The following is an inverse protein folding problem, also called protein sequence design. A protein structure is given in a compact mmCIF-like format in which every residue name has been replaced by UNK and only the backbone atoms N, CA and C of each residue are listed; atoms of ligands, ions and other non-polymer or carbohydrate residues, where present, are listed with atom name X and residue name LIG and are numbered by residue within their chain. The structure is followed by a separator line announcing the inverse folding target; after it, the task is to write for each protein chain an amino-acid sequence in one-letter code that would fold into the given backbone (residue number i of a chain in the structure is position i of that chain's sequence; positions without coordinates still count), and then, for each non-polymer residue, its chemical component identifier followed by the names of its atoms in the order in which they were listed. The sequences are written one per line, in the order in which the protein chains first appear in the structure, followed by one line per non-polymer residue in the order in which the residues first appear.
data_IF_332301510910
#
_entry.id   IF_332301510910
#
_cell.length_a   1.000
_cell.length_b   1.000
_cell.length_c   1.000
_cell.angle_alpha   90.00
_cell.angle_beta   90.00
_cell.angle_gamma   90.00
#
_symmetry.space_group_name_H-M   'P 1'
#
loop_
_entity.id
_entity.type
_entity.pdbx_description
1 polymer ?
#
# COMPACT_ATOMS: atom_id res chain seq x y z
N UNK A 1 21.12 6.25 -9.85
CA UNK A 1 21.18 4.75 -9.84
C UNK A 1 22.69 4.24 -9.49
N UNK A 2 23.34 3.48 -8.15
CA UNK A 2 24.49 3.49 -7.89
C UNK A 2 24.28 2.13 -8.26
N UNK A 3 25.02 1.53 -9.58
CA UNK A 3 25.25 0.11 -10.33
C UNK A 3 26.84 -0.18 -9.16
N UNK A 4 26.34 -1.81 -8.97
CA UNK A 4 27.59 -2.64 -8.11
C UNK A 4 27.85 -3.56 -9.18
N UNK A 5 28.87 -3.33 -9.90
CA UNK A 5 29.22 -4.95 -10.42
C UNK A 5 30.01 -6.00 -9.48
N UNK A 6 28.82 -6.53 -9.14
CA UNK A 6 29.43 -7.91 -7.78
C UNK A 6 30.50 -9.01 -8.07
N UNK A 7 30.92 -8.94 -9.50
CA UNK A 7 32.44 -9.64 -9.53
C UNK A 7 33.93 -8.90 -9.77
N UNK A 8 33.47 -7.71 -9.88
CA UNK A 8 34.64 -6.64 -10.22
C UNK A 8 34.58 -5.66 -8.89
N UNK A 9 33.82 -6.15 -7.75
CA UNK A 9 33.69 -4.84 -6.57
C UNK A 9 33.98 -3.49 -6.90
N UNK A 10 33.05 -2.92 -8.29
CA UNK A 10 33.38 -1.89 -8.35
C UNK A 10 31.92 -1.14 -8.30
N UNK A 11 32.20 0.24 -8.20
CA UNK A 11 30.80 0.91 -8.29
C UNK A 11 30.88 1.84 -9.17
N UNK A 12 29.61 2.34 -9.76
CA UNK A 12 29.34 3.59 -10.87
C UNK A 12 28.37 4.02 -10.76
N UNK A 13 28.10 5.57 -10.57
CA UNK A 13 26.56 6.20 -10.51
C UNK A 13 26.09 6.55 -12.38
N UNK A 14 24.64 6.44 -12.48
CA UNK A 14 24.56 5.88 -13.53
C UNK A 14 22.57 6.72 -13.21
N UNK A 15 21.82 7.31 -14.46
CA UNK A 15 20.57 7.77 -14.68
C UNK A 15 19.77 6.62 -14.81
N UNK A 16 18.78 6.60 -14.35
CA UNK A 16 17.58 5.36 -13.97
C UNK A 16 17.48 5.11 -15.74
N UNK A 17 16.96 6.22 -16.37
CA UNK A 17 16.68 5.95 -17.41
C UNK A 17 17.50 5.13 -18.36
N UNK A 18 18.53 4.73 -17.67
CA UNK A 18 19.99 4.04 -18.60
C UNK A 18 19.48 2.48 -18.39
N UNK A 19 18.95 2.02 -17.15
CA UNK A 19 18.24 0.63 -16.57
C UNK A 19 18.54 0.08 -17.92
N UNK A 20 18.17 0.01 -19.16
CA UNK A 20 17.56 -1.10 -20.22
C UNK A 20 19.03 -1.24 -21.10
N UNK A 21 20.05 -0.61 -20.60
CA UNK A 21 21.43 -0.78 -21.19
C UNK A 21 21.93 -1.61 -20.59
N UNK A 22 21.95 -1.90 -19.05
CA UNK A 22 22.31 -3.08 -18.09
C UNK A 22 21.73 -4.41 -18.50
N UNK A 23 20.19 -4.41 -19.05
CA UNK A 23 19.68 -5.83 -19.77
C UNK A 23 19.92 -5.84 -20.92
N UNK A 24 19.89 -7.72 -21.12
CA UNK A 24 20.06 -8.32 -22.36
C UNK A 24 18.81 -8.66 -22.94
N UNK A 25 18.37 -9.32 -24.02
CA UNK A 25 17.49 -10.30 -24.55
C UNK A 25 17.52 -11.92 -24.14
N UNK A 26 16.67 -12.31 -23.08
CA UNK A 26 16.73 -13.27 -22.21
C UNK A 26 16.65 -13.33 -20.87
N UNK A 27 16.68 -11.66 -20.33
CA UNK A 27 16.46 -11.57 -18.83
C UNK A 27 15.28 -11.70 -18.75
N UNK A 28 14.99 -11.47 -17.82
CA UNK A 28 13.64 -11.42 -16.60
C UNK A 28 13.66 -10.28 -15.95
N UNK A 29 12.73 -8.92 -16.24
CA UNK A 29 12.71 -8.15 -15.06
C UNK A 29 11.26 -8.94 -14.07
N UNK A 30 11.32 -8.77 -12.85
CA UNK A 30 10.33 -9.35 -12.17
C UNK A 30 9.79 -8.37 -11.46
N UNK A 31 8.17 -8.00 -11.35
CA UNK A 31 7.95 -6.29 -11.26
C UNK A 31 7.09 -7.23 -9.80
N UNK A 32 6.63 -6.04 -9.31
CA UNK A 32 5.05 -6.05 -7.93
C UNK A 32 4.56 -5.51 -8.54
N UNK A 33 3.31 -5.65 -8.95
CA UNK A 33 2.06 -5.68 -9.85
C UNK A 33 1.01 -4.89 -8.86
N UNK A 34 0.84 -4.88 -7.68
CA UNK A 34 0.10 -4.52 -6.41
C UNK A 34 -0.46 -3.21 -6.71
N UNK A 35 -1.39 -2.63 -6.37
CA UNK A 35 -1.94 -1.75 -6.54
C UNK A 35 -1.98 -1.14 -5.30
N UNK A 36 -1.78 0.57 -5.08
CA UNK A 36 -2.33 0.96 -3.61
C UNK A 36 -3.61 1.13 -3.94
N UNK A 37 -4.69 1.00 -2.65
CA UNK A 37 -5.98 0.95 -2.19
C UNK A 37 -6.15 2.54 -1.55
N UNK A 38 -7.19 3.16 -1.69
CA UNK A 38 -6.91 4.57 -1.21
C UNK A 38 -7.37 3.99 0.39
N UNK A 39 -6.50 3.59 1.23
CA UNK A 39 -6.87 2.74 2.26
C UNK A 39 -7.06 3.89 3.71
N UNK A 40 -6.70 5.20 3.38
CA UNK A 40 -6.99 6.37 4.62
C UNK A 40 -8.52 7.29 4.29
N UNK A 41 -8.95 6.94 5.52
CA UNK A 41 -10.64 6.97 6.13
C UNK A 41 -10.24 8.43 7.26
N UNK A 42 -11.79 8.97 7.20
CA UNK A 42 -11.78 9.70 8.48
C UNK A 42 -12.97 9.37 8.79
N UNK A 43 -13.22 9.09 10.57
CA UNK A 43 -14.55 8.58 10.67
C UNK A 43 -14.49 10.23 12.30
N UNK A 44 -16.21 10.08 12.71
CA UNK A 44 -16.32 11.15 13.67
C UNK A 44 -17.18 10.21 14.59
N UNK A 45 -16.46 10.75 15.86
CA UNK A 45 -17.18 10.38 17.00
C UNK A 45 -18.51 10.77 17.23
N UNK A 46 -19.94 9.99 18.17
CA UNK A 46 -20.47 10.87 18.64
C UNK A 46 -20.57 12.43 19.30
N UNK A 47 -19.06 12.03 20.36
CA UNK A 47 -18.15 13.54 20.63
C UNK A 47 -18.27 14.51 19.76
N UNK A 48 -18.34 14.22 18.40
CA UNK A 48 -17.83 15.23 17.58
C UNK A 48 -16.23 15.14 17.47
N UNK A 49 -15.66 14.35 18.01
CA UNK A 49 -14.23 14.31 17.71
C UNK A 49 -13.77 13.43 16.25
N UNK A 50 -13.07 13.65 15.69
CA UNK A 50 -12.67 13.25 14.62
C UNK A 50 -11.55 11.93 14.45
N UNK A 51 -11.79 10.85 13.87
CA UNK A 51 -10.64 9.69 13.87
C UNK A 51 -10.05 9.28 12.11
N UNK A 52 -8.65 8.90 12.42
CA UNK A 52 -8.21 8.83 11.03
C UNK A 52 -8.07 7.47 11.31
N UNK A 53 -9.11 7.19 10.42
CA UNK A 53 -8.80 5.56 10.23
C UNK A 53 -7.71 4.79 9.38
N UNK A 54 -7.01 4.23 9.08
CA UNK A 54 -5.56 3.75 8.39
C UNK A 54 -6.05 2.06 8.35
N UNK A 55 -6.39 1.80 7.14
CA UNK A 55 -6.56 0.11 6.68
C UNK A 55 -5.34 -0.74 6.58
N UNK A 56 -5.34 -1.45 7.17
CA UNK A 56 -4.08 -2.80 7.05
C UNK A 56 -4.49 -3.80 6.55
N UNK A 57 -4.87 -4.86 7.27
CA UNK A 57 -5.02 -6.15 6.73
C UNK A 57 -6.61 -6.55 6.85
N UNK A 58 -7.29 -7.02 5.61
CA UNK A 58 -8.41 -7.56 5.30
C UNK A 58 -8.60 -8.87 5.67
N UNK A 59 -9.89 -8.90 7.30
CA UNK A 59 -10.30 -10.00 7.62
C UNK A 59 -11.34 -10.59 7.12
N UNK A 60 -12.50 -10.27 6.62
CA UNK A 60 -13.81 -10.87 6.37
C UNK A 60 -13.97 -10.00 5.43
N UNK A 61 -14.79 -10.72 4.76
CA UNK A 61 -16.09 -9.85 3.72
C UNK A 61 -16.95 -10.45 3.25
N UNK A 62 -18.50 -9.75 3.82
CA UNK A 62 -19.51 -9.59 3.53
C UNK A 62 -20.35 -8.63 2.06
N UNK A 63 -21.53 -9.10 1.98
CA UNK A 63 -22.19 -8.30 1.03
C UNK A 63 -22.43 -6.74 1.83
N UNK A 64 -22.31 -6.32 2.60
CA UNK A 64 -22.48 -4.83 3.22
C UNK A 64 -21.53 -4.33 4.28
N UNK A 65 -20.99 -5.52 4.93
CA UNK A 65 -19.95 -5.44 5.55
C UNK A 65 -18.46 -5.96 5.42
N UNK A 66 -17.45 -5.40 5.99
CA UNK A 66 -16.38 -5.65 6.07
C UNK A 66 -15.39 -5.82 6.64
N UNK A 67 -14.81 -6.78 7.74
CA UNK A 67 -13.83 -5.89 8.57
C UNK A 67 -12.34 -6.29 8.57
N UNK A 68 -11.74 -5.20 8.78
CA UNK A 68 -10.34 -4.40 8.33
C UNK A 68 -9.61 -4.50 9.74
N UNK A 69 -8.27 -5.25 9.83
CA UNK A 69 -7.07 -4.38 11.18
C UNK A 69 -6.69 -3.20 10.35
N UNK A 70 -7.07 -2.26 11.73
CA UNK A 70 -6.40 -0.27 11.20
C UNK A 70 -5.44 -0.27 11.98
N UNK A 71 -4.98 1.03 11.87
CA UNK A 71 -4.49 2.28 12.30
C UNK A 71 -5.83 3.23 12.80
N UNK A 72 -6.04 3.20 14.47
CA UNK A 72 -6.95 5.05 14.43
C UNK A 72 -5.65 5.94 15.28
N UNK A 73 -5.91 6.98 14.27
CA UNK A 73 -5.15 8.17 15.12
C UNK A 73 -6.15 9.62 15.22
N UNK A 74 -6.66 10.15 16.51
CA UNK A 74 -6.16 9.54 17.89
C UNK A 74 -6.65 8.34 18.21
N UNK A 75 -6.25 7.37 18.90
CA UNK A 75 -6.52 6.47 19.08
C UNK A 75 -6.85 6.38 21.03
N UNK A 76 -6.51 7.25 22.16
CA UNK A 76 -6.25 7.05 23.08
C UNK A 76 -7.59 6.99 23.97
N UNK A 77 -8.28 7.70 23.24
CA UNK A 77 -10.11 7.40 23.98
C UNK A 77 -10.84 6.66 23.03
N UNK A 78 -10.63 5.24 22.58
CA UNK A 78 -11.29 5.03 21.52
C UNK A 78 -11.48 3.44 22.61
N UNK A 79 -12.82 3.04 22.08
CA UNK A 79 -13.37 1.49 23.44
C UNK A 79 -14.12 0.70 22.25
N UNK A 80 -14.35 -0.53 22.40
CA UNK A 80 -15.05 -1.08 21.99
C UNK A 80 -16.57 -0.87 21.84
N UNK A 81 -17.35 -1.12 20.76
CA UNK A 81 -18.38 -0.49 20.69
C UNK A 81 -18.93 0.87 20.09
N UNK A 82 -17.45 1.32 20.15
CA UNK A 82 -17.43 3.16 19.71
C UNK A 82 -17.94 2.83 18.32
N UNK A 83 -18.98 3.57 17.64
CA UNK A 83 -19.16 3.72 16.72
C UNK A 83 -18.44 5.16 15.94
N UNK A 84 -17.54 4.79 14.85
CA UNK A 84 -17.45 6.07 13.85
C UNK A 84 -18.45 6.37 12.31
N UNK A 85 -18.94 7.52 12.42
CA UNK A 85 -19.79 7.94 11.24
C UNK A 85 -18.45 8.20 10.14
N UNK A 86 -18.53 7.57 8.94
CA UNK A 86 -17.39 8.04 8.13
C UNK A 86 -18.47 8.66 6.97
N UNK A 87 -19.77 8.80 7.33
CA UNK A 87 -20.74 9.78 6.30
C UNK A 87 -20.94 9.28 5.17
N UNK A 88 -22.23 9.42 4.43
CA UNK A 88 -22.53 8.83 3.17
C UNK A 88 -23.04 7.12 3.26
N UNK A 89 -23.58 7.15 4.44
CA UNK A 89 -24.47 6.16 5.03
C UNK A 89 -23.12 4.83 5.30
N UNK A 90 -22.20 4.88 5.46
CA UNK A 90 -21.06 4.27 6.02
C UNK A 90 -20.66 4.24 7.58
N UNK A 91 -20.90 3.15 7.94
CA UNK A 91 -20.35 3.75 9.42
C UNK A 91 -18.92 2.65 9.77
N UNK A 92 -18.71 2.21 10.69
CA UNK A 92 -17.24 1.90 10.96
C UNK A 92 -17.47 1.24 13.22
N UNK A 93 -17.66 0.21 13.77
CA UNK A 93 -17.93 -0.51 14.59
C UNK A 93 -16.10 -0.75 15.23
N UNK A 94 -16.40 -0.39 16.49
CA UNK A 94 -14.84 -1.15 16.74
C UNK A 94 -15.23 -2.14 17.57
N UNK A 95 -14.79 -3.49 16.95
CA UNK A 95 -14.96 -4.43 17.45
C UNK A 95 -14.36 -4.84 18.66
N UNK A 96 -12.77 -4.73 18.42
CA UNK A 96 -11.89 -4.95 19.34
C UNK A 96 -10.03 -4.27 19.54
N UNK A 97 -9.70 -4.05 20.08
CA UNK A 97 -7.89 -4.04 20.32
C UNK A 97 -7.03 -5.26 20.17
N UNK A 98 -6.25 -4.69 19.29
CA UNK A 98 -5.72 -6.25 18.36
C UNK A 98 -4.19 -5.91 18.84
N UNK A 99 -3.52 -4.78 18.67
CA UNK A 99 -2.80 -4.43 19.79
C UNK A 99 -2.43 -3.45 20.33
N UNK A 100 -1.11 -2.28 20.45
CA UNK A 100 -1.03 -1.02 21.03
C UNK A 100 -1.72 -0.52 19.83
N UNK A 101 -0.82 -0.34 18.55
CA UNK A 101 -1.30 0.23 17.42
C UNK A 101 -2.66 -0.08 17.15
N UNK A 102 -3.05 -1.04 16.79
CA UNK A 102 -3.90 -2.19 16.25
C UNK A 102 -5.27 -2.01 16.39
N UNK A 103 -6.48 -1.80 15.93
CA UNK A 103 -7.40 -2.08 16.08
C UNK A 103 -8.38 -3.34 15.36
N UNK A 104 -9.76 -3.95 15.20
CA UNK A 104 -10.14 -4.40 14.41
C UNK A 104 -11.85 -3.69 14.34
N UNK A 105 -11.88 -3.18 13.00
CA UNK A 105 -13.25 -2.19 12.80
C UNK A 105 -13.91 -3.49 12.09
N UNK A 106 -15.14 -3.46 12.17
CA UNK A 106 -16.25 -3.74 11.38
C UNK A 106 -16.98 -2.46 10.66
N UNK A 107 -17.26 -2.57 9.60
CA UNK A 107 -17.00 -1.56 8.28
C UNK A 107 -18.73 -1.95 7.61
N UNK A 108 -19.76 -0.57 7.58
CA UNK A 108 -20.55 -0.81 6.71
C UNK A 108 -20.69 0.17 6.11
N UNK A 109 -21.25 -0.61 4.91
CA UNK A 109 -21.34 0.47 3.76
C UNK A 109 -22.71 -0.23 2.86
N UNK A 110 -23.81 0.58 2.50
CA UNK A 110 -24.77 -0.55 1.86
C UNK A 110 -24.83 -0.72 0.55
N UNK A 111 -23.64 -0.15 -0.19
CA UNK A 111 -22.96 0.09 -1.59
C UNK A 111 -22.12 -1.06 -1.38
N UNK A 112 -21.73 -1.65 -0.72
CA UNK A 112 -20.10 -1.83 -0.35
C UNK A 112 -19.04 -1.65 0.40
N UNK A 113 -18.28 -1.73 0.49
CA UNK A 113 -17.27 -1.32 1.19
C UNK A 113 -16.26 -0.75 0.30
N UNK A 114 -15.85 -1.85 -0.81
CA UNK A 114 -14.78 -1.28 -1.52
C UNK A 114 -14.97 -0.63 -2.92
N UNK A 115 -16.43 -0.33 -2.97
CA UNK A 115 -17.32 0.70 -3.66
C UNK A 115 -16.59 2.02 -2.98
N UNK A 116 -17.33 2.43 -1.49
CA UNK A 116 -17.03 3.31 -0.42
C UNK A 116 -15.57 3.81 -0.34
N UNK A 117 -14.50 2.57 -0.31
CA UNK A 117 -12.88 3.13 -0.73
C UNK A 117 -12.75 4.29 -1.76
N UNK A 118 -13.06 3.82 -2.67
CA UNK A 118 -12.62 3.66 -4.22
C UNK A 118 -13.50 5.98 -4.23
N UNK A 119 -14.61 5.79 -3.59
CA UNK A 119 -15.11 7.04 -4.12
C UNK A 119 -15.05 7.56 -2.74
N UNK A 120 -14.73 7.61 -1.61
CA UNK A 120 -13.64 8.39 -0.18
C UNK A 120 -12.75 8.20 0.56
N UNK A 121 -12.32 7.19 0.03
CA UNK A 121 -10.62 7.00 0.41
C UNK A 121 -10.10 7.65 0.45
N UNK A 122 -8.90 7.96 0.81
CA UNK A 122 -7.34 9.46 0.17
C UNK A 122 -5.98 8.08 0.25
N UNK A 123 -5.12 8.49 -0.81
CA UNK A 123 -3.82 7.57 -0.62
C UNK A 123 -3.61 7.79 0.34
N UNK A 124 -2.84 7.00 1.01
CA UNK A 124 -2.04 6.58 2.26
C UNK A 124 -0.80 6.76 2.06
N UNK A 125 -0.42 7.92 2.11
CA UNK A 125 0.56 8.89 1.63
C UNK A 125 1.59 7.83 2.95
N UNK A 126 2.79 7.86 2.69
CA UNK A 126 3.95 7.98 3.52
C UNK A 126 3.88 8.79 4.78
N UNK A 127 4.04 8.80 5.52
CA UNK A 127 4.73 9.76 6.75
C UNK A 127 5.30 10.92 6.61
N UNK A 128 6.73 10.47 5.78
CA UNK A 128 6.92 11.69 5.54
C UNK A 128 6.18 12.88 4.73
N UNK A 129 5.70 12.32 3.78
CA UNK A 129 4.74 13.15 3.01
C UNK A 129 3.77 13.92 3.43
N UNK A 130 4.20 15.06 4.10
CA UNK A 130 3.18 16.01 4.80
C UNK A 130 1.92 17.21 3.64
N UNK A 131 0.80 16.31 3.91
CA UNK A 131 -0.48 17.23 3.42
C UNK A 131 -1.20 17.86 4.19
N UNK A 132 -1.20 18.92 4.17
CA UNK A 132 -2.52 19.66 4.99
C UNK A 132 -3.53 18.98 5.04
N UNK A 133 -4.37 18.50 6.21
CA UNK A 133 -5.25 17.67 6.63
C UNK A 133 -6.59 18.55 5.49
N UNK A 134 -6.99 19.50 5.15
CA UNK A 134 -7.89 20.21 4.08
C UNK A 134 -7.21 20.18 2.49
N UNK A 135 -5.67 20.11 2.51
CA UNK A 135 -5.88 19.92 1.03
C UNK A 135 -6.49 19.13 -0.20
N UNK A 136 -6.97 19.56 -1.07
CA UNK A 136 -7.43 18.32 -2.11
C UNK A 136 -6.16 18.50 -3.20
N UNK A 137 -5.42 17.06 -2.82
CA UNK A 137 -4.36 16.22 -3.69
C UNK A 137 -4.96 15.42 -4.03
N UNK A 138 -5.81 14.71 -3.59
CA UNK A 138 -6.05 13.15 -3.53
C UNK A 138 -6.21 12.75 -4.92
N UNK A 139 -6.57 13.13 -5.91
CA UNK A 139 -6.74 13.10 -7.37
C UNK A 139 -5.22 12.71 -7.92
N UNK A 140 -4.03 13.50 -7.62
CA UNK A 140 -2.83 13.53 -7.97
C UNK A 140 -1.91 12.25 -7.75
N UNK A 141 -2.55 12.58 -6.14
CA UNK A 141 -1.93 11.38 -5.49
C UNK A 141 -2.44 9.76 -5.67
N UNK A 142 -3.86 9.81 -6.07
CA UNK A 142 -3.77 8.58 -6.65
C UNK A 142 -3.52 8.10 -7.97
N UNK A 143 -2.80 9.23 -8.85
CA UNK A 143 -2.29 8.37 -9.68
C UNK A 143 -0.80 8.57 -9.69
N UNK A 144 -0.38 9.25 -8.98
CA UNK A 144 1.64 9.66 -9.16
C UNK A 144 1.93 8.13 -7.66
N UNK A 145 0.95 8.36 -6.80
CA UNK A 145 1.74 6.88 -5.87
C UNK A 145 1.26 5.54 -6.47
N UNK A 146 2.12 5.06 -7.41
CA UNK A 146 1.37 3.81 -8.21
C UNK A 146 2.37 3.24 -9.27
N UNK A 147 3.37 2.10 -9.24
CA UNK A 147 3.66 1.80 -10.67
C UNK A 147 3.23 1.98 -11.51
N UNK A 148 3.59 1.86 -13.27
CA UNK A 148 2.69 1.89 -14.26
C UNK A 148 2.47 1.15 -14.66
N UNK A 149 3.01 -0.25 -13.85
CA UNK A 149 2.31 -1.33 -14.05
C UNK A 149 1.45 -2.14 -12.97
N UNK A 150 0.81 -1.26 -12.34
CA UNK A 150 -0.18 -1.77 -10.78
C UNK A 150 -1.30 -2.26 -11.51
N UNK A 151 -1.66 -3.33 -11.39
CA UNK A 151 -2.93 -3.98 -11.40
C UNK A 151 -4.11 -4.54 -10.48
N UNK A 152 -3.04 -5.21 -9.67
CA UNK A 152 -3.91 -5.93 -8.62
C UNK A 152 -4.03 -4.94 -7.09
N UNK A 153 -5.23 -4.74 -6.96
CA UNK A 153 -5.81 -3.54 -5.59
C UNK A 153 -5.10 -4.59 -4.25
N UNK A 154 -4.79 -4.14 -3.37
CA UNK A 154 -4.86 -4.40 -1.79
C UNK A 154 -3.30 -4.05 -1.38
N UNK A 155 -2.42 -3.09 -1.85
CA UNK A 155 -1.54 -2.02 -0.98
C UNK A 155 -1.96 -1.17 -0.29
N UNK A 156 -1.33 -1.12 1.12
CA UNK A 156 -1.23 0.21 1.80
C UNK A 156 -0.46 0.82 1.19
N UNK A 157 0.67 0.66 0.75
CA UNK A 157 2.32 1.22 0.27
C UNK A 157 2.52 0.87 -0.99
N UNK A 158 3.14 1.90 -2.15
CA UNK A 158 3.71 1.62 -3.04
C UNK A 158 4.79 0.81 -3.18
N UNK A 159 4.86 -0.03 -3.87
CA UNK A 159 6.12 -0.57 -4.28
C UNK A 159 7.44 0.67 -4.73
N UNK A 160 7.99 0.88 -3.88
CA UNK A 160 8.88 2.49 -3.74
C UNK A 160 9.81 2.16 -5.10
N UNK A 161 10.77 1.84 -5.06
CA UNK A 161 11.86 0.86 -6.27
C UNK A 161 10.88 0.91 -7.71
N UNK A 162 9.91 0.43 -7.48
CA UNK A 162 8.74 0.45 -8.92
C UNK A 162 8.51 2.13 -9.65
N UNK A 163 8.65 2.52 -8.47
CA UNK A 163 8.35 4.34 -8.96
C UNK A 163 9.18 4.96 -10.03
N UNK A 164 10.33 4.59 -9.65
CA UNK A 164 10.92 4.61 -10.88
C UNK A 164 11.06 4.67 -12.48
N UNK A 165 9.93 3.20 -12.79
CA UNK A 165 9.77 3.10 -14.35
C UNK A 165 8.77 3.92 -14.97
N UNK A 166 8.64 4.36 -15.63
CA UNK A 166 7.97 4.57 -16.59
C UNK A 166 7.65 3.98 -17.77
N UNK A 167 6.65 4.37 -18.96
CA UNK A 167 6.07 3.58 -19.79
C UNK A 167 7.18 3.24 -20.87
N UNK A 168 8.14 4.68 -21.15
CA UNK A 168 8.97 4.56 -21.59
C UNK A 168 9.94 3.54 -21.64
N UNK A 169 10.63 3.58 -20.11
CA UNK A 169 11.57 2.55 -20.25
C UNK A 169 10.67 1.08 -20.23
N UNK A 170 9.65 0.66 -19.67
CA UNK A 170 9.01 -0.74 -19.90
C UNK A 170 9.08 -1.05 -21.63
N UNK A 171 8.88 -0.05 -22.78
CA UNK A 171 8.72 -0.29 -24.06
C UNK A 171 9.72 -0.82 -24.21
N UNK A 172 11.08 0.05 -23.86
CA UNK A 172 12.40 -0.19 -24.38
C UNK A 172 12.96 -1.49 -23.48
N UNK A 173 12.45 -1.69 -22.71
CA UNK A 173 12.70 -3.25 -22.09
C UNK A 173 11.83 -4.22 -23.03
N UNK A 174 10.97 -4.39 -23.43
CA UNK A 174 10.07 -5.25 -24.10
C UNK A 174 10.75 -5.48 -25.36
N UNK A 175 11.06 -3.79 -26.28
CA UNK A 175 11.77 -3.97 -27.68
C UNK A 175 13.18 -4.66 -27.38
N UNK A 176 13.94 -4.37 -26.53
CA UNK A 176 15.22 -5.57 -26.49
C UNK A 176 15.01 -6.75 -26.23
N UNK A 177 13.53 -7.33 -25.77
CA UNK A 177 13.88 -8.84 -25.97
C UNK A 177 13.53 -9.52 -24.17
N UNK A 178 13.93 -8.46 -22.96
CA UNK A 178 13.86 -8.40 -21.89
C UNK A 178 12.10 -8.99 -21.16
N UNK A 179 12.39 -9.98 -21.15
CA UNK A 179 11.14 -10.69 -20.31
C UNK A 179 10.40 -9.66 -19.14
N UNK A 180 9.22 -9.94 -19.04
CA UNK A 180 8.59 -8.82 -17.47
C UNK A 180 7.83 -10.03 -17.02
N UNK A 181 8.42 -10.09 -15.79
CA UNK A 181 7.57 -11.35 -14.76
C UNK A 181 6.84 -10.45 -13.97
N UNK A 182 5.03 -11.36 -13.42
CA UNK A 182 4.66 -10.35 -12.19
C UNK A 182 4.57 -10.89 -11.03
N UNK A 183 4.46 -10.17 -9.76
CA UNK A 183 4.19 -10.93 -8.95
C UNK A 183 3.05 -9.85 -7.71
N UNK A 184 2.72 -10.24 -6.93
CA UNK A 184 1.20 -9.52 -6.58
C UNK A 184 1.95 -9.62 -5.21
N UNK A 185 2.36 -8.26 -4.38
CA UNK A 185 2.81 -8.63 -3.05
C UNK A 185 2.04 -7.17 -2.30
N UNK A 186 0.99 -7.42 -1.64
CA UNK A 186 0.68 -6.24 -0.96
C UNK A 186 1.20 -5.75 0.07
N UNK A 187 1.79 -4.38 0.21
CA UNK A 187 2.36 -3.51 1.05
C UNK A 187 1.87 -3.35 1.91
N UNK A 188 1.94 -4.15 3.23
CA UNK A 188 1.72 -3.33 4.52
C UNK A 188 1.89 -2.40 4.95
N UNK A 189 1.37 -1.41 5.56
CA UNK A 189 2.11 -0.28 6.96
C UNK A 189 3.09 -0.47 7.53
N UNK A 190 3.50 -1.89 7.83
CA UNK A 190 4.35 -2.16 8.84
C UNK A 190 5.87 -1.60 7.76
N UNK A 191 5.77 -1.66 6.33
CA UNK A 191 7.20 -0.90 5.82
C UNK A 191 7.46 0.37 6.33
N UNK A 192 6.48 1.17 6.70
CA UNK A 192 6.91 3.15 7.18
C UNK A 192 6.71 2.61 9.00
N UNK A 193 6.85 1.34 10.00
CA UNK A 193 7.35 1.32 11.38
C UNK A 193 8.59 1.12 11.42
N UNK A 194 9.49 2.04 11.79
CA UNK A 194 10.69 1.42 12.56
C UNK A 194 11.16 0.21 13.19
N UNK A 195 12.45 -0.30 13.20
CA UNK A 195 12.42 -1.45 13.75
C UNK A 195 12.66 -1.10 15.04
N UNK A 196 11.96 -2.31 15.94
CA UNK A 196 11.68 -1.59 17.52
C UNK A 196 12.64 -2.62 18.22
N UNK A 197 13.30 -3.37 17.88
CA UNK A 197 14.14 -4.45 18.39
C UNK A 197 15.24 -4.16 18.49
N UNK A 198 16.16 -4.41 19.54
CA UNK A 198 17.78 -4.03 19.72
C UNK A 198 18.53 -4.80 18.49
N UNK A 199 18.40 -6.07 18.39
CA UNK A 199 19.03 -6.84 17.39
C UNK A 199 17.68 -7.22 15.86
N UNK A 200 18.66 -7.40 14.73
CA UNK A 200 17.32 -6.94 13.91
C UNK A 200 16.77 -8.45 13.12
N UNK A 201 17.35 -9.33 13.82
CA UNK A 201 17.27 -10.93 14.21
C UNK A 201 15.96 -10.98 14.88
N UNK A 202 15.80 -10.27 15.93
CA UNK A 202 14.66 -10.42 16.57
C UNK A 202 13.16 -9.58 16.67
N UNK A 203 13.40 -8.90 15.46
CA UNK A 203 12.57 -7.83 14.74
C UNK A 203 11.51 -8.63 14.28
N UNK A 204 10.03 -8.54 14.69
CA UNK A 204 8.82 -9.51 14.01
C UNK A 204 8.36 -8.84 13.40
N UNK A 205 8.56 -9.10 11.99
CA UNK A 205 7.44 -8.54 10.94
C UNK A 205 6.43 -8.88 10.87
N UNK A 206 5.36 -8.27 10.07
CA UNK A 206 4.20 -8.56 9.85
C UNK A 206 4.34 -9.26 8.63
N UNK A 207 3.23 -10.17 8.55
CA UNK A 207 3.22 -11.07 7.05
C UNK A 207 2.18 -10.14 6.12
N UNK A 208 3.21 -10.02 4.79
CA UNK A 208 2.29 -9.83 3.53
C UNK A 208 1.72 -10.92 2.96
N UNK A 209 0.95 -10.87 2.37
CA UNK A 209 -0.08 -11.30 0.85
C UNK A 209 0.77 -11.26 -0.30
N UNK A 210 1.38 -12.57 -0.54
CA UNK A 210 1.74 -12.66 -2.17
C UNK A 210 0.77 -13.61 -2.89
N UNK A 211 1.12 -13.00 -4.05
CA UNK A 211 0.48 -14.42 -5.62
C UNK A 211 1.92 -14.16 -6.28
N UNK A 212 1.98 -15.33 -7.15
CA UNK A 212 2.68 -15.63 -8.28
C UNK A 212 1.75 -16.77 -9.34
N UNK A 213 1.75 -15.43 -10.32
CA UNK A 213 0.37 -16.69 -11.32
C UNK A 213 1.66 -17.75 -12.22
N UNK A 214 0.76 -18.62 -12.58
CA UNK A 214 1.21 -19.58 -13.71
C UNK A 214 2.56 -19.28 -14.86
N UNK A 215 1.76 -18.19 -15.26
CA UNK A 215 2.32 -17.62 -16.34
C UNK A 215 3.79 -17.02 -16.03
N UNK A 216 3.96 -16.87 -14.66
CA UNK A 216 4.99 -16.06 -14.03
C UNK A 216 6.16 -16.61 -13.64
N UNK A 217 5.57 -18.04 -13.29
CA UNK A 217 5.88 -19.00 -12.87
C UNK A 217 6.83 -19.94 -13.52
N UNK A 218 6.54 -20.19 -14.75
CA UNK A 218 7.21 -20.70 -16.16
C UNK A 218 8.27 -19.90 -16.27
#
# INVERSE_FOLDING_TARGET
MLYLDKSKEETSDHSFFQLPDFLKKGDVLVVNDSRVIPARLFGKKSTGGVVEILLLTRKETGRENQRWEVLLRPAKRMRENDVLSLGKDCEARVLKRVSDKKWLLEFFAPDGFDAYLDRFGRTPLPPYIKRARNSAADPVDRERYQTVYAKNPGSVAAPTAGLHFTDEIMNTLKSKGVAVARVTLHVGYGTFLPIEAEEVEKHVMDSEYYEINEESSQ
#
